data_IF_256566383565
#
_entry.id   IF_256566383565
#
_cell.length_a   1.000
_cell.length_b   1.000
_cell.length_c   1.000
_cell.angle_alpha   90.00
_cell.angle_beta   90.00
_cell.angle_gamma   90.00
#
_symmetry.space_group_name_H-M   'P 1'
#
loop_
_entity.id
_entity.type
_entity.pdbx_description
1 polymer ?
#
# COMPACT_ATOMS: atom_id res chain seq x y z
N UNK A 1 6.33 -9.65 -47.58
CA UNK A 1 7.10 -9.67 -46.06
C UNK A 1 7.06 -11.64 -46.76
N UNK A 2 8.21 -12.24 -46.73
CA UNK A 2 8.39 -13.89 -47.29
C UNK A 2 8.33 -14.53 -45.60
N UNK A 3 7.53 -15.61 -46.22
CA UNK A 3 7.07 -16.63 -45.42
C UNK A 3 8.03 -17.02 -44.33
N UNK A 4 9.31 -17.09 -45.41
CA UNK A 4 10.88 -17.62 -44.39
C UNK A 4 10.78 -16.52 -43.31
N UNK A 5 10.62 -15.34 -43.54
CA UNK A 5 10.82 -14.42 -42.18
C UNK A 5 10.30 -14.41 -40.88
N UNK A 6 8.76 -14.68 -40.97
CA UNK A 6 7.44 -15.09 -40.70
C UNK A 6 7.64 -16.23 -39.48
N UNK A 7 8.13 -17.09 -40.13
CA UNK A 7 8.70 -18.65 -39.71
C UNK A 7 9.68 -18.36 -38.96
N UNK A 8 10.82 -17.58 -39.19
CA UNK A 8 12.14 -17.43 -38.20
C UNK A 8 11.41 -16.03 -36.96
N UNK A 9 10.79 -15.48 -36.86
CA UNK A 9 10.00 -14.49 -36.06
C UNK A 9 9.38 -15.84 -35.28
N UNK A 10 8.62 -16.44 -35.69
CA UNK A 10 7.39 -17.24 -34.71
C UNK A 10 8.32 -18.37 -33.66
N UNK A 11 9.76 -18.82 -34.30
CA UNK A 11 10.59 -19.47 -33.59
C UNK A 11 11.13 -18.59 -32.87
N UNK A 12 11.90 -17.89 -33.06
CA UNK A 12 12.44 -16.76 -31.75
C UNK A 12 11.48 -16.20 -30.94
N UNK A 13 9.96 -15.92 -31.21
CA UNK A 13 9.37 -15.55 -29.81
C UNK A 13 9.17 -16.84 -29.32
N UNK A 14 8.94 -17.86 -30.07
CA UNK A 14 8.85 -19.12 -29.20
C UNK A 14 9.87 -19.76 -28.31
N UNK A 15 11.19 -19.43 -28.46
CA UNK A 15 12.43 -19.75 -27.74
C UNK A 15 12.52 -18.96 -26.62
N UNK A 16 12.18 -17.40 -26.82
CA UNK A 16 12.02 -16.59 -25.73
C UNK A 16 11.05 -16.75 -24.81
N UNK A 17 10.28 -17.07 -25.27
CA UNK A 17 8.82 -17.62 -24.35
C UNK A 17 9.31 -18.81 -23.36
N UNK A 18 9.87 -19.92 -23.88
CA UNK A 18 10.44 -21.21 -23.39
C UNK A 18 11.64 -20.69 -22.26
N UNK A 19 12.32 -19.50 -22.37
CA UNK A 19 13.30 -19.36 -21.60
C UNK A 19 12.56 -18.34 -20.58
N UNK A 20 11.70 -17.40 -20.76
CA UNK A 20 10.86 -16.70 -20.00
C UNK A 20 9.27 -17.07 -19.72
N UNK A 21 9.33 -18.20 -18.95
CA UNK A 21 7.07 -18.19 -19.18
C UNK A 21 6.52 -17.92 -18.52
N UNK A 22 7.04 -16.93 -17.55
CA UNK A 22 6.08 -15.63 -16.58
C UNK A 22 5.86 -14.72 -17.53
N UNK A 23 6.59 -14.28 -18.70
CA UNK A 23 6.44 -13.18 -20.28
C UNK A 23 5.07 -13.80 -20.57
N UNK A 24 5.10 -14.96 -20.68
CA UNK A 24 4.02 -15.78 -21.76
C UNK A 24 2.69 -15.14 -20.61
N UNK A 25 2.63 -15.90 -19.43
CA UNK A 25 1.74 -15.36 -18.70
C UNK A 25 1.03 -13.90 -18.40
N UNK A 26 1.83 -13.04 -18.68
CA UNK A 26 1.80 -11.98 -18.53
C UNK A 26 1.23 -11.28 -20.01
N UNK A 27 1.27 -11.95 -21.35
CA UNK A 27 1.66 -11.39 -22.43
C UNK A 27 2.41 -10.55 -22.24
N UNK A 28 3.66 -10.42 -22.08
CA UNK A 28 4.97 -9.92 -22.58
C UNK A 28 5.63 -10.07 -23.96
N UNK A 29 5.62 -9.79 -24.53
CA UNK A 29 6.69 -10.20 -25.83
C UNK A 29 8.36 -9.83 -25.32
N UNK A 30 9.14 -10.07 -26.05
CA UNK A 30 10.18 -9.33 -26.29
C UNK A 30 10.53 -8.20 -26.50
N UNK A 31 9.90 -7.63 -27.10
CA UNK A 31 10.08 -6.06 -27.60
C UNK A 31 9.35 -5.27 -27.21
N UNK A 32 8.16 -5.92 -26.11
CA UNK A 32 7.35 -4.99 -25.27
C UNK A 32 8.51 -4.92 -23.93
N UNK A 33 9.03 -6.42 -23.50
CA UNK A 33 9.74 -6.75 -22.53
C UNK A 33 11.14 -5.34 -22.27
N UNK A 34 11.48 -5.26 -23.16
CA UNK A 34 13.04 -4.49 -23.59
C UNK A 34 12.36 -3.26 -24.24
N UNK A 35 11.52 -2.42 -24.44
CA UNK A 35 10.84 -1.34 -24.13
C UNK A 35 10.71 -0.79 -22.52
N UNK A 36 10.00 -2.15 -22.04
CA UNK A 36 10.34 -1.83 -20.30
C UNK A 36 10.92 -1.46 -19.59
N UNK A 37 12.37 -2.12 -19.89
CA UNK A 37 13.44 -2.36 -19.08
C UNK A 37 14.63 -1.03 -19.62
N UNK A 38 14.41 -0.82 -21.04
CA UNK A 38 15.24 0.23 -21.49
C UNK A 38 14.52 1.92 -21.81
N UNK A 39 13.43 1.93 -21.52
CA UNK A 39 12.34 2.94 -21.88
C UNK A 39 11.45 3.59 -20.98
N UNK A 40 10.80 2.50 -20.42
CA UNK A 40 9.43 2.88 -19.41
C UNK A 40 10.22 2.53 -17.69
N UNK A 41 10.92 1.96 -17.65
CA UNK A 41 11.65 1.88 -15.89
C UNK A 41 13.14 1.42 -16.52
N UNK A 42 13.89 2.16 -17.33
CA UNK A 42 15.50 2.40 -17.11
C UNK A 42 15.90 2.20 -15.95
N UNK A 43 16.86 0.68 -15.33
CA UNK A 43 17.21 0.63 -14.18
C UNK A 43 16.49 -0.07 -13.02
N UNK A 44 15.45 0.01 -13.38
CA UNK A 44 14.54 -1.03 -12.53
C UNK A 44 14.86 -2.66 -12.66
N UNK A 45 14.49 -3.15 -11.05
CA UNK A 45 14.92 -4.57 -10.94
C UNK A 45 14.07 -5.51 -12.01
N UNK A 46 14.04 -6.28 -12.57
CA UNK A 46 12.94 -7.23 -12.96
C UNK A 46 11.42 -7.46 -12.35
N UNK A 47 11.90 -7.96 -10.93
CA UNK A 47 10.82 -8.25 -9.99
C UNK A 47 10.08 -6.98 -9.89
N UNK A 48 10.41 -6.01 -9.98
CA UNK A 48 10.15 -3.99 -10.07
C UNK A 48 8.95 -4.00 -11.18
N UNK A 49 9.48 -4.21 -12.36
CA UNK A 49 8.86 -4.00 -13.43
C UNK A 49 7.77 -5.29 -13.88
N UNK A 50 7.93 -6.23 -13.09
CA UNK A 50 6.52 -7.75 -12.88
C UNK A 50 5.85 -6.69 -12.57
N UNK A 51 5.73 -5.85 -10.64
CA UNK A 51 5.11 -5.96 -10.59
C UNK A 51 3.92 -5.22 -10.86
N UNK A 52 4.72 -3.77 -11.42
CA UNK A 52 4.40 -2.55 -12.43
C UNK A 52 3.09 -3.17 -13.08
N UNK A 53 3.80 -4.54 -14.60
CA UNK A 53 2.71 -4.95 -14.90
C UNK A 53 1.93 -5.44 -14.42
N UNK A 54 1.61 -6.15 -13.27
CA UNK A 54 0.75 -7.39 -12.61
C UNK A 54 -0.40 -6.11 -12.30
N UNK A 55 0.69 -4.84 -11.78
CA UNK A 55 -0.58 -3.87 -10.84
C UNK A 55 -1.52 -3.15 -12.41
N UNK A 56 -0.89 -3.35 -13.36
CA UNK A 56 -1.42 -2.52 -14.67
C UNK A 56 -2.50 -3.38 -14.85
N UNK A 57 -1.83 -4.67 -15.23
CA UNK A 57 -3.10 -5.79 -15.56
C UNK A 57 -4.53 -6.05 -14.92
N UNK A 58 -3.77 -6.35 -13.50
CA UNK A 58 -5.29 -5.75 -12.40
C UNK A 58 -6.32 -5.27 -12.73
N UNK A 59 -5.61 -3.95 -12.90
CA UNK A 59 -7.15 -2.78 -13.08
C UNK A 59 -7.41 -2.60 -14.98
N UNK A 60 -6.83 -3.34 -16.07
CA UNK A 60 -6.72 -3.02 -17.54
C UNK A 60 -6.55 -2.32 -17.97
N UNK A 61 -4.79 -1.66 -17.90
CA UNK A 61 -4.57 -0.57 -18.07
C UNK A 61 -3.19 -0.86 -18.61
N UNK A 62 -2.99 -0.46 -19.87
CA UNK A 62 -2.00 -0.33 -20.59
C UNK A 62 -0.54 0.03 -19.81
N UNK A 63 0.63 -0.69 -19.66
CA UNK A 63 1.82 -0.27 -19.28
C UNK A 63 2.51 0.90 -19.67
N UNK A 64 2.46 0.85 -21.10
CA UNK A 64 3.44 1.40 -21.96
C UNK A 64 2.90 2.70 -22.18
N UNK A 65 1.88 2.94 -21.59
CA UNK A 65 1.03 4.17 -21.44
C UNK A 65 1.91 4.76 -19.80
N UNK A 66 3.00 4.18 -19.64
CA UNK A 66 3.65 4.53 -17.68
C UNK A 66 2.15 4.99 -16.90
N UNK A 67 1.20 4.19 -16.21
CA UNK A 67 0.08 4.80 -15.70
C UNK A 67 0.75 4.42 -14.52
N UNK A 68 1.40 4.05 -14.02
CA UNK A 68 2.44 3.11 -12.67
C UNK A 68 3.64 3.96 -12.97
N UNK A 69 3.91 3.95 -11.99
CA UNK A 69 5.75 4.69 -11.18
C UNK A 69 5.85 3.87 -10.19
N UNK A 70 7.88 3.54 -10.46
CA UNK A 70 8.80 2.78 -9.79
C UNK A 70 9.07 3.73 -8.59
N UNK A 71 8.74 3.75 -7.54
CA UNK A 71 8.97 4.98 -6.35
C UNK A 71 9.78 4.04 -5.65
N UNK A 72 11.34 4.41 -5.46
CA UNK A 72 12.03 3.44 -4.50
C UNK A 72 11.62 4.08 -2.93
N UNK A 73 11.54 3.41 -2.07
CA UNK A 73 11.02 3.41 -1.20
C UNK A 73 11.15 2.60 0.47
N UNK A 74 11.95 3.08 1.32
CA UNK A 74 12.63 2.52 2.66
C UNK A 74 11.05 1.93 3.27
N UNK A 75 10.75 0.47 2.85
CA UNK A 75 10.36 -0.34 3.86
C UNK A 75 10.38 -0.79 4.90
N UNK A 76 9.86 -0.75 6.18
CA UNK A 76 10.34 -1.90 7.66
C UNK A 76 9.59 -3.16 7.22
N UNK A 77 10.13 -4.50 7.00
CA UNK A 77 10.20 -5.91 6.90
C UNK A 77 9.15 -5.56 8.35
N UNK A 78 8.21 -7.00 8.91
CA UNK A 78 7.00 -6.55 9.39
C UNK A 78 7.62 -7.65 10.40
N UNK A 79 8.26 -8.70 9.38
CA UNK A 79 8.60 -9.99 10.81
C UNK A 79 9.93 -9.46 11.10
N UNK A 80 11.04 -9.17 10.30
CA UNK A 80 12.69 -8.91 10.88
C UNK A 80 12.76 -7.81 11.49
N UNK A 81 11.93 -6.76 11.18
CA UNK A 81 11.75 -4.91 11.69
C UNK A 81 12.89 -4.14 10.98
N UNK A 82 13.85 -5.01 9.82
CA UNK A 82 14.87 -4.69 9.08
C UNK A 82 14.12 -3.32 8.26
N UNK A 83 14.98 -2.13 7.56
CA UNK A 83 14.60 -1.26 6.80
C UNK A 83 14.97 -1.66 5.27
N UNK A 84 14.64 -2.04 4.29
CA UNK A 84 15.04 -2.33 2.97
C UNK A 84 14.66 -0.87 2.06
N UNK A 85 15.50 -0.78 0.69
CA UNK A 85 14.96 -0.15 -0.15
C UNK A 85 14.59 -1.01 -1.28
N UNK A 86 12.87 -0.82 -1.19
CA UNK A 86 11.90 -1.45 -3.02
C UNK A 86 11.16 -0.46 -3.41
N UNK A 87 11.26 -0.86 -4.82
CA UNK A 87 10.74 -0.10 -5.53
C UNK A 87 9.14 -0.50 -5.64
N UNK A 88 8.38 0.34 -4.80
CA UNK A 88 6.64 -0.12 -4.77
C UNK A 88 5.95 0.93 -6.20
N UNK A 89 5.17 0.16 -6.77
CA UNK A 89 4.02 0.65 -7.90
C UNK A 89 3.24 1.71 -7.43
N UNK A 90 3.19 2.92 -7.64
CA UNK A 90 2.68 3.81 -7.60
C UNK A 90 1.85 4.56 -8.22
N UNK A 91 0.43 4.74 -8.53
CA UNK A 91 -0.38 5.57 -9.55
C UNK A 91 0.51 6.84 -9.74
N UNK A 92 0.36 7.25 -10.81
CA UNK A 92 0.51 8.55 -11.65
C UNK A 92 -0.90 8.77 -11.69
N UNK A 93 -0.81 10.60 -11.69
CA UNK A 93 -2.05 10.98 -11.73
C UNK A 93 -2.99 10.83 -13.05
N UNK A 94 -2.41 10.48 -14.09
CA UNK A 94 -2.83 9.67 -15.15
C UNK A 94 -3.61 8.35 -15.46
N UNK A 95 -3.48 7.90 -14.19
CA UNK A 95 -3.94 6.49 -14.04
C UNK A 95 -5.34 6.72 -13.65
N UNK A 96 -5.50 7.99 -12.58
CA UNK A 96 -6.60 8.39 -12.20
C UNK A 96 -7.76 8.94 -12.97
N UNK A 97 -7.28 10.16 -14.08
CA UNK A 97 -7.25 10.61 -15.31
C UNK A 97 -8.44 9.29 -15.99
N UNK A 98 -7.54 8.21 -16.44
CA UNK A 98 -7.97 7.42 -17.13
C UNK A 98 -9.13 6.32 -16.72
N UNK A 99 -9.18 6.21 -15.14
CA UNK A 99 -10.43 5.54 -14.67
C UNK A 99 -11.56 6.37 -14.60
N UNK A 100 -11.33 7.85 -14.45
CA UNK A 100 -12.50 8.77 -14.11
C UNK A 100 -13.16 8.81 -15.82
N UNK A 101 -12.48 8.96 -16.60
CA UNK A 101 -12.90 8.96 -17.97
C UNK A 101 -13.77 7.49 -18.64
N UNK A 102 -13.12 6.59 -17.54
CA UNK A 102 -13.13 4.62 -18.32
C UNK A 102 -15.11 4.97 -17.29
N UNK A 103 -15.25 5.77 -15.98
CA UNK A 103 -16.25 5.67 -15.44
C UNK A 103 -17.85 6.23 -16.25
N UNK A 104 -17.26 6.44 -17.27
CA UNK A 104 -18.60 6.90 -18.03
C UNK A 104 -19.41 8.49 -17.46
N UNK A 105 -18.95 8.64 -16.09
CA UNK A 105 -19.68 10.18 -15.86
C UNK A 105 -18.48 11.34 -15.31
N UNK A 106 -17.33 11.24 -15.91
CA UNK A 106 -16.29 12.46 -15.95
C UNK A 106 -17.17 13.21 -16.61
N UNK A 107 -17.33 14.33 -16.42
CA UNK A 107 -18.00 15.45 -17.32
C UNK A 107 -16.64 16.94 -17.16
N UNK A 108 -15.42 16.76 -17.16
CA UNK A 108 -14.34 17.60 -17.50
C UNK A 108 -13.73 18.47 -16.16
N UNK A 109 -12.39 19.22 -16.36
CA UNK A 109 -11.79 19.69 -14.74
C UNK A 109 -11.64 21.68 -15.65
N UNK A 110 -11.85 22.21 -14.77
CA UNK A 110 -11.20 23.47 -14.63
C UNK A 110 -9.68 23.55 -14.50
N UNK A 111 -9.39 24.74 -15.28
CA UNK A 111 -7.84 24.84 -15.30
C UNK A 111 -7.42 25.30 -14.05
N UNK A 112 -6.21 24.84 -13.63
CA UNK A 112 -6.09 24.97 -12.06
C UNK A 112 -5.85 26.49 -11.81
N UNK A 113 -6.82 26.74 -10.73
CA UNK A 113 -6.34 28.28 -9.69
C UNK A 113 -4.96 27.78 -8.56
N UNK A 114 -4.49 28.68 -9.19
CA UNK A 114 -2.64 29.01 -7.98
C UNK A 114 -2.92 30.30 -7.19
N UNK A 115 -2.36 29.98 -5.87
CA UNK A 115 -2.09 31.56 -4.95
C UNK A 115 -0.99 32.01 -5.16
N UNK A 116 -1.08 32.68 -4.77
CA UNK A 116 0.38 34.24 -4.46
C UNK A 116 1.62 33.39 -4.86
N UNK A 117 2.57 33.97 -5.33
CA UNK A 117 3.56 33.39 -5.57
C UNK A 117 4.64 33.83 -4.53
N UNK A 118 4.74 32.83 -3.74
CA UNK A 118 6.09 33.10 -3.10
C UNK A 118 7.45 32.89 -3.63
N UNK A 119 8.73 33.52 -2.99
CA UNK A 119 9.98 33.37 -3.27
C UNK A 119 10.90 32.73 -2.19
N UNK A 120 11.09 32.37 -1.72
CA UNK A 120 11.97 31.93 -0.98
C UNK A 120 13.45 31.16 -1.11
N UNK A 121 14.24 31.10 -0.20
CA UNK A 121 15.64 30.08 -0.20
C UNK A 121 15.48 28.90 1.02
N UNK A 122 16.48 27.98 0.21
CA UNK A 122 16.42 26.51 1.14
C UNK A 122 17.49 25.93 1.26
N UNK A 123 18.08 25.37 2.54
CA UNK A 123 18.85 24.83 2.59
C UNK A 123 19.21 23.72 1.43
N UNK A 124 19.69 23.62 0.80
CA UNK A 124 20.43 22.32 -0.29
C UNK A 124 22.03 21.80 -0.32
N UNK A 125 22.46 21.61 -0.86
CA UNK A 125 23.88 20.61 -1.46
C UNK A 125 23.66 21.07 -2.89
N UNK A 126 25.28 21.17 -3.48
CA UNK A 126 25.54 20.70 -4.66
C UNK A 126 25.94 19.77 -4.85
N UNK A 127 26.28 19.52 -5.79
CA UNK A 127 27.23 18.14 -6.51
C UNK A 127 28.14 17.27 -5.45
N UNK A 128 29.20 18.64 -4.88
CA UNK A 128 29.87 17.89 -3.91
C UNK A 128 29.19 18.10 -2.62
N UNK A 129 28.40 18.17 -2.54
CA UNK A 129 27.68 18.03 -0.73
C UNK A 129 27.94 19.49 -0.33
N UNK A 130 28.34 20.32 -0.93
CA UNK A 130 28.55 22.22 -0.14
C UNK A 130 27.21 22.32 0.15
N UNK A 131 26.95 22.67 1.16
CA UNK A 131 26.11 23.65 1.73
C UNK A 131 25.59 24.98 0.45
N UNK A 132 24.42 25.01 0.16
CA UNK A 132 24.13 26.05 -0.99
C UNK A 132 22.64 26.76 -0.11
N UNK A 133 22.51 27.66 -0.69
CA UNK A 133 21.07 28.28 -0.66
C UNK A 133 20.72 28.07 -2.49
N UNK A 134 19.53 27.38 -2.16
CA UNK A 134 18.55 27.37 -3.18
C UNK A 134 17.15 28.31 -3.30
N UNK A 135 17.25 29.49 -4.94
CA UNK A 135 16.32 30.32 -4.62
C UNK A 135 15.16 29.36 -5.11
N UNK A 136 14.19 29.29 -5.06
CA UNK A 136 13.20 28.66 -5.47
C UNK A 136 11.31 29.31 -5.68
N UNK A 137 11.14 29.89 -6.47
CA UNK A 137 9.79 30.28 -7.16
C UNK A 137 8.67 29.31 -7.16
N UNK A 138 7.70 29.49 -6.50
CA UNK A 138 6.42 28.45 -6.74
C UNK A 138 5.11 29.47 -6.09
N UNK A 139 3.88 28.71 -6.39
CA UNK A 139 3.44 28.69 -5.74
C UNK A 139 2.22 28.70 -4.44
N UNK A 140 1.75 29.26 -3.44
CA UNK A 140 1.77 28.94 -2.11
C UNK A 140 0.91 27.89 -2.29
N UNK A 141 -0.16 27.65 -3.00
CA UNK A 141 -1.52 26.43 -3.17
C UNK A 141 -1.96 26.55 -4.48
N UNK A 142 -2.44 25.40 -5.12
CA UNK A 142 -3.43 25.45 -6.11
C UNK A 142 -4.59 24.49 -5.86
N UNK A 143 -5.28 25.02 -6.38
CA UNK A 143 -6.80 24.72 -6.40
C UNK A 143 -7.28 23.66 -7.39
N UNK A 144 -7.54 22.32 -7.28
CA UNK A 144 -7.95 21.98 -8.72
C UNK A 144 -9.87 21.56 -8.87
N UNK A 145 -10.51 21.85 -9.80
CA UNK A 145 -11.76 21.04 -9.77
C UNK A 145 -12.04 19.97 -10.91
N UNK A 146 -12.64 19.07 -11.07
CA UNK A 146 -13.15 18.28 -11.30
C UNK A 146 -14.65 17.94 -11.54
N UNK A 147 -15.67 17.61 -12.57
CA UNK A 147 -16.94 17.26 -12.41
C UNK A 147 -17.01 15.94 -12.35
N UNK A 148 -18.23 15.60 -12.28
CA UNK A 148 -18.47 14.70 -12.20
C UNK A 148 -20.06 14.60 -12.39
N UNK A 149 -20.93 13.86 -13.49
CA UNK A 149 -22.38 13.66 -14.16
C UNK A 149 -22.65 13.21 -12.69
N UNK A 150 -24.15 13.50 -12.13
CA UNK A 150 -24.77 12.78 -10.77
C UNK A 150 -26.30 13.45 -10.88
N UNK A 151 -27.14 11.62 -11.63
CA UNK A 151 -28.42 12.08 -11.56
C UNK A 151 -28.77 12.89 -12.59
N UNK A 152 -27.97 13.11 -13.54
CA UNK A 152 -28.19 13.86 -14.70
C UNK A 152 -26.91 15.50 -14.22
N UNK A 153 -26.99 15.94 -13.34
CA UNK A 153 -26.56 16.80 -12.92
C UNK A 153 -25.03 16.69 -12.75
N UNK A 154 -24.15 18.13 -12.91
CA UNK A 154 -22.37 18.55 -13.06
C UNK A 154 -22.33 18.90 -12.21
N UNK A 155 -21.62 18.08 -11.02
CA UNK A 155 -21.44 18.46 -9.55
C UNK A 155 -19.70 18.49 -9.61
N UNK A 156 -19.57 19.53 -8.70
CA UNK A 156 -17.81 19.52 -8.86
C UNK A 156 -17.64 19.09 -7.79
N UNK A 157 -16.26 18.57 -7.70
CA UNK A 157 -15.04 18.24 -6.86
C UNK A 157 -13.97 18.70 -6.68
N UNK A 158 -13.50 19.19 -5.47
CA UNK A 158 -12.56 20.42 -5.43
C UNK A 158 -11.31 20.06 -4.24
N UNK A 159 -9.98 20.17 -4.88
CA UNK A 159 -9.17 20.12 -3.78
C UNK A 159 -8.35 21.16 -3.58
N UNK A 160 -7.64 21.07 -2.71
CA UNK A 160 -6.39 22.34 -2.81
C UNK A 160 -5.37 22.00 -1.73
N UNK A 161 -4.03 21.63 -2.47
CA UNK A 161 -2.80 21.59 -2.44
C UNK A 161 -1.64 22.58 -1.65
N UNK A 162 -0.92 22.45 -0.71
CA UNK A 162 -0.13 23.35 -0.36
C UNK A 162 1.24 22.86 -1.22
N UNK A 163 2.32 23.95 -1.62
CA UNK A 163 3.38 23.45 -1.89
C UNK A 163 4.16 23.07 -1.18
N UNK A 164 4.43 23.99 0.12
CA UNK A 164 5.25 23.37 1.66
C UNK A 164 4.98 21.85 1.71
N UNK A 165 3.54 21.44 1.57
CA UNK A 165 3.20 19.81 2.18
C UNK A 165 3.64 18.96 0.85
N UNK A 166 3.84 19.09 -0.13
CA UNK A 166 4.08 18.34 -1.32
C UNK A 166 5.28 18.33 -1.90
N UNK A 167 5.75 19.14 -2.31
CA UNK A 167 6.96 19.50 -2.66
C UNK A 167 8.13 18.20 -2.08
N UNK A 168 8.78 18.03 -2.81
CA UNK A 168 9.93 16.21 -2.74
C UNK A 168 11.38 17.45 -2.66
N UNK A 169 12.11 16.95 -1.55
CA UNK A 169 13.28 17.31 -1.07
C UNK A 169 13.91 16.92 -2.11
N UNK A 170 15.40 17.35 -2.90
CA UNK A 170 16.78 16.76 -3.03
C UNK A 170 17.23 15.29 -2.52
N UNK A 171 17.61 15.48 -1.18
CA UNK A 171 17.54 14.34 -0.09
C UNK A 171 17.13 14.17 0.57
N UNK A 172 17.84 12.88 2.00
CA UNK A 172 16.55 13.64 3.68
C UNK A 172 17.56 14.48 4.16
N UNK A 173 18.85 14.68 3.82
CA UNK A 173 19.58 16.28 4.48
C UNK A 173 19.44 17.20 3.67
N UNK A 174 18.14 17.58 2.94
CA UNK A 174 17.97 18.74 2.63
C UNK A 174 17.11 19.22 2.44
N UNK A 175 16.77 20.68 2.88
CA UNK A 175 15.46 21.37 2.35
C UNK A 175 14.95 21.66 1.22
N UNK A 176 16.09 21.80 0.73
CA UNK A 176 15.57 22.57 -0.95
C UNK A 176 15.30 21.75 -2.10
N UNK A 177 14.20 21.91 -2.78
CA UNK A 177 13.28 21.18 -3.61
C UNK A 177 14.37 20.23 -4.60
N UNK A 178 13.71 19.00 -5.37
CA UNK A 178 14.41 18.06 -6.01
C UNK A 178 14.48 19.07 -7.54
N UNK A 179 15.00 18.54 -8.54
CA UNK A 179 15.09 19.06 -10.17
C UNK A 179 13.85 19.47 -10.20
N UNK A 180 12.92 18.35 -10.39
CA UNK A 180 11.42 18.56 -11.18
C UNK A 180 10.71 19.41 -10.27
N UNK A 181 10.92 19.43 -8.90
CA UNK A 181 10.03 20.73 -7.90
C UNK A 181 10.40 22.06 -7.68
N UNK A 182 11.57 22.15 -8.24
CA UNK A 182 12.35 23.22 -8.61
C UNK A 182 12.11 24.06 -10.05
N UNK A 183 11.97 23.38 -10.49
CA UNK A 183 12.03 23.59 -12.48
C UNK A 183 10.38 23.98 -12.54
N UNK A 184 9.66 23.34 -12.23
CA UNK A 184 8.50 23.07 -12.63
C UNK A 184 7.04 22.45 -11.51
N UNK A 185 7.49 23.80 -10.75
CA UNK A 185 6.72 23.91 -9.36
C UNK A 185 5.02 24.36 -9.57
N UNK A 186 4.57 25.11 -10.36
CA UNK A 186 3.10 25.30 -10.76
C UNK A 186 2.69 23.55 -10.94
N UNK A 187 3.33 23.18 -12.00
CA UNK A 187 2.68 21.88 -12.85
C UNK A 187 2.99 20.30 -11.89
N UNK A 188 3.93 20.35 -11.02
CA UNK A 188 3.95 19.22 -10.20
C UNK A 188 2.91 19.57 -9.11
N UNK A 189 3.08 20.95 -8.58
CA UNK A 189 1.55 21.04 -7.41
C UNK A 189 0.09 20.91 -7.98
N UNK A 190 -0.12 21.43 -9.74
CA UNK A 190 -1.54 21.25 -10.00
C UNK A 190 -1.58 19.72 -10.34
N UNK A 191 -0.62 19.02 -10.65
CA UNK A 191 -0.95 17.18 -10.80
C UNK A 191 -1.07 16.54 -8.73
N UNK A 192 -0.74 16.89 -8.29
CA UNK A 192 -0.85 16.35 -6.66
C UNK A 192 -2.77 17.18 -6.32
N UNK A 193 -3.09 18.62 -6.80
CA UNK A 193 -4.25 18.77 -6.36
C UNK A 193 -5.17 18.12 -7.40
N UNK A 194 -5.50 17.96 -8.65
CA UNK A 194 -6.00 17.14 -9.45
C UNK A 194 -5.92 15.49 -9.19
N UNK A 195 -5.13 14.90 -8.32
CA UNK A 195 -5.26 13.34 -8.15
C UNK A 195 -5.99 13.54 -6.99
N UNK A 196 -6.02 14.56 -6.00
CA UNK A 196 -6.74 14.51 -4.67
C UNK A 196 -8.32 14.98 -4.93
N UNK A 197 -8.25 15.83 -6.20
CA UNK A 197 -9.76 16.35 -6.47
C UNK A 197 -10.56 15.03 -7.27
N UNK A 198 -9.83 13.95 -8.00
CA UNK A 198 -10.39 13.12 -8.98
C UNK A 198 -10.18 11.92 -7.59
N UNK A 199 -9.38 11.53 -6.74
CA UNK A 199 -9.84 10.77 -5.34
C UNK A 199 -11.20 11.10 -4.81
N UNK A 200 -11.75 12.19 -4.82
CA UNK A 200 -12.97 12.68 -3.79
C UNK A 200 -14.13 12.74 -5.05
N UNK A 201 -13.93 12.49 -5.91
CA UNK A 201 -15.03 12.41 -7.30
C UNK A 201 -15.38 11.49 -7.58
N UNK A 202 -14.29 10.46 -7.53
CA UNK A 202 -14.15 8.82 -7.68
C UNK A 202 -13.39 7.91 -6.84
N UNK A 203 -14.06 7.85 -5.12
CA UNK A 203 -13.15 6.87 -4.34
C UNK A 203 -12.93 5.59 -4.39
N UNK A 204 -14.10 4.66 -5.31
CA UNK A 204 -13.71 3.89 -6.02
C UNK A 204 -12.53 3.56 -7.12
N UNK A 205 -11.67 4.39 -7.26
CA UNK A 205 -10.68 4.22 -8.38
C UNK A 205 -9.25 4.35 -7.86
N UNK A 206 -9.09 4.56 -6.51
CA UNK A 206 -8.05 4.48 -5.54
C UNK A 206 -7.83 5.59 -4.33
N UNK A 207 -7.46 5.09 -3.50
CA UNK A 207 -6.86 5.95 -2.19
C UNK A 207 -5.52 6.34 -2.74
N UNK A 208 -4.68 5.41 -2.53
CA UNK A 208 -2.87 5.61 -2.90
C UNK A 208 -2.94 6.98 -3.44
N UNK A 209 -1.67 7.60 -2.50
CA UNK A 209 -0.67 8.50 -2.96
C UNK A 209 -0.20 8.64 -4.35
N UNK A 210 -0.46 9.51 -5.52
CA UNK A 210 0.78 9.51 -6.43
C UNK A 210 1.80 9.39 -6.26
N UNK A 211 2.42 8.96 -7.34
CA UNK A 211 4.24 9.10 -7.11
C UNK A 211 4.80 10.50 -7.55
N UNK A 212 3.35 11.76 -7.99
CA UNK A 212 3.87 12.50 -8.11
C UNK A 212 4.13 13.55 -6.55
N UNK A 213 3.18 13.29 -5.20
CA UNK A 213 2.84 13.10 -4.12
C UNK A 213 3.83 12.66 -3.03
N UNK A 214 4.10 11.68 -3.65
CA UNK A 214 5.47 10.86 -2.62
C UNK A 214 6.84 10.50 -3.66
N UNK A 215 7.13 11.58 -4.76
CA UNK A 215 8.60 11.68 -5.11
C UNK A 215 9.24 12.14 -3.85
N UNK A 216 10.69 11.52 -3.92
CA UNK A 216 11.51 12.21 -2.70
C UNK A 216 11.09 11.93 -1.04
N UNK A 217 9.94 11.46 -0.80
CA UNK A 217 8.92 11.39 0.21
C UNK A 217 9.95 9.94 1.06
N UNK A 218 10.53 10.09 2.32
CA UNK A 218 10.61 8.38 2.66
C UNK A 218 9.33 7.97 3.49
N UNK A 219 8.31 7.33 2.63
CA UNK A 219 7.36 6.58 3.20
C UNK A 219 8.02 5.90 4.57
N UNK A 220 7.50 6.25 5.50
CA UNK A 220 7.39 5.64 7.11
C UNK A 220 6.01 5.23 7.06
N UNK A 221 5.54 4.22 6.02
CA UNK A 221 4.41 2.95 6.83
C UNK A 221 4.73 3.09 7.96
N UNK A 222 4.09 3.89 8.80
CA UNK A 222 4.36 3.27 9.95
C UNK A 222 3.13 2.09 10.31
N UNK A 223 3.40 0.88 10.58
CA UNK A 223 2.75 -0.28 10.68
C UNK A 223 1.92 0.02 12.48
N UNK A 224 0.62 0.53 12.06
CA UNK A 224 -0.24 0.76 13.30
C UNK A 224 -0.57 -0.41 13.49
N UNK A 225 -0.85 -2.06 12.34
CA UNK A 225 -1.19 -3.19 12.91
C UNK A 225 -0.99 -3.79 14.58
N UNK A 226 -1.53 -3.90 15.42
CA UNK A 226 -1.26 -4.20 16.58
C UNK A 226 -0.34 -5.24 15.98
N UNK A 227 0.90 -5.68 16.43
CA UNK A 227 1.68 -6.97 16.65
C UNK A 227 0.60 -8.20 16.66
N UNK A 228 0.47 -8.74 15.36
CA UNK A 228 -0.49 -9.68 15.35
C UNK A 228 0.07 -10.05 16.90
N UNK A 229 -0.67 -10.70 17.85
CA UNK A 229 -0.29 -11.14 18.96
C UNK A 229 0.47 -12.66 18.08
N UNK A 230 1.75 -12.82 18.18
CA UNK A 230 2.09 -14.03 17.65
C UNK A 230 1.08 -14.52 18.81
N UNK A 231 0.27 -15.92 18.15
CA UNK A 231 -0.36 -16.99 18.72
C UNK A 231 0.10 -17.43 20.03
N UNK A 232 0.15 -16.51 20.77
CA UNK A 232 0.54 -16.97 22.27
C UNK A 232 0.16 -18.10 22.26
N UNK A 233 1.34 -19.05 21.98
CA UNK A 233 1.42 -20.20 22.81
C UNK A 233 0.49 -20.47 23.59
N UNK A 234 -1.07 -20.79 23.87
CA UNK A 234 -2.14 -20.50 24.60
C UNK A 234 -1.05 -20.86 26.38
N UNK A 235 -1.40 -19.28 26.77
CA UNK A 235 -0.77 -19.29 28.54
C UNK A 235 -1.21 -20.97 28.98
N UNK A 236 -1.02 -21.18 29.28
CA UNK A 236 -0.78 -22.59 30.32
C UNK A 236 -1.50 -22.01 31.54
N UNK A 237 -2.56 -21.94 31.29
CA UNK A 237 -3.56 -21.55 32.58
C UNK A 237 -3.22 -22.32 33.75
N UNK A 238 -2.67 -21.46 34.82
CA UNK A 238 -1.92 -22.03 35.85
C UNK A 238 -3.08 -22.62 36.61
N UNK A 239 -2.26 -23.99 37.11
CA UNK A 239 -2.83 -25.30 37.89
C UNK A 239 -4.02 -24.49 38.59
N UNK A 240 -5.42 -25.08 38.87
CA UNK A 240 -6.25 -24.74 39.92
C UNK A 240 -5.53 -25.22 40.73
N UNK A 241 -5.16 -24.22 41.87
CA UNK A 241 -4.88 -23.92 43.36
C UNK A 241 -5.41 -25.42 44.28
N UNK A 242 -4.59 -26.58 45.03
CA UNK A 242 -5.06 -27.51 45.73
C UNK A 242 -5.91 -27.07 46.87
N UNK A 243 -5.48 -26.13 47.21
CA UNK A 243 -6.42 -25.75 48.63
C UNK A 243 -7.55 -24.91 47.76
N UNK A 244 -7.47 -24.42 47.13
CA UNK A 244 -8.92 -23.93 46.34
C UNK A 244 -10.20 -25.27 46.02
N UNK A 245 -9.54 -26.18 45.38
CA UNK A 245 -10.05 -27.63 44.80
C UNK A 245 -10.65 -27.88 46.17
N UNK A 246 -9.77 -27.98 47.33
CA UNK A 246 -10.38 -29.02 48.61
C UNK A 246 -11.80 -28.77 49.64
N UNK A 247 -11.86 -26.71 48.71
CA UNK A 247 -12.56 -25.89 49.60
C UNK A 247 -13.90 -26.22 48.86
N UNK A 248 -13.91 -26.25 47.40
CA UNK A 248 -15.04 -25.90 46.46
C UNK A 248 -15.47 -27.57 45.94
N UNK A 249 -14.31 -28.83 46.10
CA UNK A 249 -14.91 -29.86 45.89
C UNK A 249 -16.11 -30.63 46.57
N UNK A 250 -16.56 -30.69 47.86
CA UNK A 250 -17.46 -30.76 48.86
C UNK A 250 -18.84 -30.13 48.06
N UNK A 251 -18.66 -28.87 47.42
CA UNK A 251 -19.37 -27.92 47.20
C UNK A 251 -20.51 -28.36 44.97
N UNK A 252 -19.36 -29.14 44.97
CA UNK A 252 -19.40 -29.69 43.32
C UNK A 252 -19.91 -30.84 43.15
N UNK A 253 -19.23 -31.87 43.82
CA UNK A 253 -19.75 -32.83 44.85
C UNK A 253 -21.55 -32.78 45.01
N UNK A 254 -22.13 -32.25 45.80
CA UNK A 254 -23.35 -32.10 46.51
C UNK A 254 -24.10 -31.31 45.05
N UNK A 255 -23.94 -30.74 44.02
CA UNK A 255 -24.41 -30.27 42.97
C UNK A 255 -24.83 -31.10 41.89
N UNK A 256 -23.78 -31.90 41.87
CA UNK A 256 -23.91 -33.44 41.01
C UNK A 256 -24.31 -34.32 41.23
N UNK A 257 -24.42 -34.73 42.83
CA UNK A 257 -25.52 -35.76 43.41
C UNK A 257 -26.45 -35.32 43.53
N UNK A 258 -27.66 -33.83 43.24
CA UNK A 258 -28.32 -33.15 43.21
C UNK A 258 -29.08 -33.19 42.00
N UNK A 259 -28.07 -33.44 40.71
CA UNK A 259 -28.65 -33.36 39.64
C UNK A 259 -29.08 -32.20 38.96
N UNK A 260 -27.93 -30.92 39.81
CA UNK A 260 -28.39 -29.76 39.58
C UNK A 260 -27.06 -29.17 38.30
N UNK A 261 -25.94 -29.81 37.79
CA UNK A 261 -24.80 -29.66 37.24
C UNK A 261 -24.30 -31.22 36.83
N UNK A 262 -23.69 -31.48 35.83
CA UNK A 262 -22.79 -32.52 35.41
C UNK A 262 -21.13 -32.59 35.92
N UNK A 263 -20.48 -33.12 36.09
CA UNK A 263 -18.83 -33.23 35.75
C UNK A 263 -18.50 -32.30 35.04
N UNK A 264 -18.54 -32.82 33.68
CA UNK A 264 -18.33 -32.05 32.53
C UNK A 264 -18.62 -30.16 32.54
N UNK A 265 -19.83 -29.78 33.06
CA UNK A 265 -20.39 -28.78 33.21
C UNK A 265 -19.39 -28.27 34.13
N UNK A 266 -18.87 -28.57 35.44
CA UNK A 266 -18.08 -28.32 36.78
C UNK A 266 -16.51 -28.07 36.03
N UNK A 267 -16.29 -29.06 35.39
CA UNK A 267 -15.10 -29.14 34.72
C UNK A 267 -14.51 -28.27 33.52
N UNK A 268 -15.60 -27.84 32.58
CA UNK A 268 -15.78 -26.93 32.03
C UNK A 268 -16.00 -25.28 32.61
N UNK A 269 -16.50 -25.05 33.49
CA UNK A 269 -16.42 -23.73 34.31
C UNK A 269 -15.24 -23.16 35.30
N UNK A 270 -14.40 -24.45 35.30
CA UNK A 270 -13.30 -23.97 36.44
C UNK A 270 -12.18 -24.15 35.44
N UNK A 271 -12.17 -24.84 33.86
CA UNK A 271 -10.93 -24.57 33.06
C UNK A 271 -11.19 -23.44 31.81
N UNK A 272 -12.52 -22.63 32.25
CA UNK A 272 -12.19 -22.05 31.69
C UNK A 272 -11.56 -20.77 32.33
N UNK A 273 -11.08 -20.68 33.87
CA UNK A 273 -9.99 -19.72 34.51
C UNK A 273 -8.80 -20.49 34.81
N UNK A 274 -8.53 -21.91 35.03
CA UNK A 274 -7.33 -22.56 35.90
C UNK A 274 -7.47 -23.86 35.17
N UNK A 275 -6.37 -24.41 35.01
CA UNK A 275 -6.23 -26.03 34.33
C UNK A 275 -6.62 -26.68 35.55
N UNK A 276 -6.97 -27.91 35.63
CA UNK A 276 -7.58 -28.84 36.44
C UNK A 276 -6.25 -29.47 35.92
N UNK A 277 -5.41 -30.40 37.52
CA UNK A 277 -4.72 -31.48 37.16
C UNK A 277 -5.64 -32.71 36.90
N UNK A 278 -5.31 -33.74 36.62
CA UNK A 278 -5.66 -35.09 35.46
C UNK A 278 -5.96 -35.48 37.27
N UNK A 279 -5.66 -35.35 38.33
CA UNK A 279 -6.08 -36.43 39.51
C UNK A 279 -7.15 -35.41 40.13
N UNK A 280 -7.56 -34.24 39.60
CA UNK A 280 -8.38 -33.25 40.55
C UNK A 280 -9.59 -33.43 39.31
N UNK A 281 -9.28 -33.87 37.83
CA UNK A 281 -9.98 -34.39 36.76
C UNK A 281 -11.51 -35.48 37.27
N UNK A 282 -10.48 -36.58 37.34
CA UNK A 282 -10.66 -37.69 37.85
C UNK A 282 -11.83 -38.02 39.43
N UNK A 283 -11.26 -36.94 39.94
CA UNK A 283 -12.25 -36.47 41.57
C UNK A 283 -13.57 -36.19 41.37
N UNK A 284 -13.74 -35.44 40.20
CA UNK A 284 -14.52 -34.97 39.60
C UNK A 284 -16.15 -35.94 38.85
N UNK A 285 -15.04 -36.36 37.97
CA UNK A 285 -15.52 -37.24 37.53
C UNK A 285 -16.32 -38.67 38.19
N UNK A 286 -15.20 -39.01 39.25
CA UNK A 286 -15.56 -39.93 40.31
C UNK A 286 -17.03 -40.08 41.08
N UNK A 287 -17.37 -38.78 41.12
CA UNK A 287 -18.70 -38.41 41.59
C UNK A 287 -20.19 -38.94 41.30
N UNK A 288 -19.81 -39.06 39.59
CA UNK A 288 -20.80 -39.55 39.06
C UNK A 288 -21.50 -41.24 38.55
N UNK A 289 -20.70 -42.13 39.18
CA UNK A 289 -20.04 -43.02 38.83
C UNK A 289 -20.59 -44.00 40.33
#
# INVERSE_FOLDING_TARGET
>A
MNAIVQQAQERALSQWFESNPWAAMRGIDEAMWNALCTTIYPGAKTESILMAVDYCKARSLDIMLKPVHLVPMQVKDAQTGNKAWRDVPMPGVGLYRIQADRSGDYAGADEPEFGPIIEAEFDGQDYQKNPIKVKVRYPEWCKYTVYKMIGGQRVSFKATEFWLENYATQSAYSEAPNAMWKKRPFAQLAKCAEAQALRKGWPEIGQEPTAEEMEGKAYIEKDITPPRQADSAPVALEHYPADSFEQNFPKWKAAIEAGKRTPEQIIQTVESKAALTPEQKQQIEGVAA
#
